data_IF_452305016744
#
_entry.id   IF_452305016744
#
_cell.length_a   1.000
_cell.length_b   1.000
_cell.length_c   1.000
_cell.angle_alpha   90.00
_cell.angle_beta   90.00
_cell.angle_gamma   90.00
#
_symmetry.space_group_name_H-M   'P 1'
#
loop_
_entity.id
_entity.type
_entity.pdbx_description
1 polymer ?
#
# COMPACT_ATOMS: atom_id res chain seq x y z
N UNK A 1 -15.49 -61.19 -11.84
CA UNK A 1 -15.42 -60.00 -12.07
C UNK A 1 -15.23 -58.55 -10.79
N UNK A 2 -13.55 -59.15 -10.45
CA UNK A 2 -12.89 -58.46 -9.63
C UNK A 2 -11.70 -57.95 -9.65
N UNK A 3 -11.53 -57.80 -11.07
CA UNK A 3 -10.22 -57.20 -11.66
C UNK A 3 -10.58 -55.88 -11.91
N UNK A 4 -11.71 -55.47 -11.94
CA UNK A 4 -12.03 -53.86 -12.66
C UNK A 4 -12.03 -52.67 -11.49
N UNK A 5 -12.85 -52.79 -9.93
CA UNK A 5 -12.63 -52.25 -9.17
C UNK A 5 -11.32 -51.73 -8.72
N UNK A 6 -10.05 -52.60 -8.99
CA UNK A 6 -8.82 -52.01 -8.32
C UNK A 6 -8.26 -51.03 -9.33
N UNK A 7 -8.60 -51.14 -10.53
CA UNK A 7 -8.39 -50.54 -12.19
C UNK A 7 -9.05 -48.93 -11.46
N UNK A 8 -10.02 -48.94 -11.07
CA UNK A 8 -10.84 -47.79 -10.72
C UNK A 8 -10.35 -47.14 -9.43
N UNK A 9 -9.63 -47.49 -8.18
CA UNK A 9 -9.07 -47.11 -7.28
C UNK A 9 -8.17 -46.40 -7.53
N UNK A 10 -7.21 -46.55 -8.60
CA UNK A 10 -6.14 -46.17 -8.96
C UNK A 10 -5.76 -44.92 -9.70
N UNK A 11 -7.26 -44.36 -10.49
CA UNK A 11 -7.76 -43.34 -11.02
C UNK A 11 -7.59 -42.29 -10.49
N UNK A 12 -8.13 -42.49 -9.42
CA UNK A 12 -8.51 -41.11 -8.51
C UNK A 12 -7.69 -40.52 -7.36
N UNK A 13 -6.81 -41.14 -7.59
CA UNK A 13 -5.73 -40.51 -6.36
C UNK A 13 -4.50 -40.03 -7.71
N UNK A 14 -4.94 -39.35 -8.66
CA UNK A 14 -3.93 -38.61 -9.35
C UNK A 14 -4.87 -37.56 -9.64
N UNK A 15 -5.92 -37.18 -9.09
CA UNK A 15 -6.46 -35.94 -9.43
C UNK A 15 -6.08 -35.04 -8.00
N UNK A 16 -5.58 -35.03 -7.26
CA UNK A 16 -5.48 -35.14 -5.61
C UNK A 16 -4.30 -33.77 -5.45
N UNK A 17 -3.72 -33.31 -6.54
CA UNK A 17 -2.44 -32.74 -6.80
C UNK A 17 -3.09 -30.95 -7.10
N UNK A 18 -4.04 -30.27 -7.01
CA UNK A 18 -4.34 -29.29 -7.46
C UNK A 18 -4.56 -28.37 -5.61
N UNK A 19 -3.47 -28.12 -5.56
CA UNK A 19 -3.23 -26.79 -4.48
C UNK A 19 -1.96 -26.42 -5.39
N UNK A 20 -2.10 -25.51 -6.39
CA UNK A 20 -1.82 -24.20 -6.68
C UNK A 20 -2.50 -22.77 -5.74
N UNK A 21 -2.30 -22.80 -4.40
CA UNK A 21 -2.58 -21.68 -4.53
C UNK A 21 -1.53 -20.65 -4.65
N UNK A 22 -2.21 -19.36 -4.88
CA UNK A 22 -1.33 -18.01 -5.74
C UNK A 22 -0.63 -17.77 -3.88
N UNK A 23 0.29 -18.09 -4.41
CA UNK A 23 1.61 -17.45 -3.98
C UNK A 23 1.79 -16.47 -4.13
N UNK A 24 1.09 -15.18 -4.18
CA UNK A 24 1.42 -13.97 -4.23
C UNK A 24 2.34 -13.86 -3.70
N UNK A 25 3.70 -14.19 -4.45
CA UNK A 25 4.89 -13.58 -4.19
C UNK A 25 5.02 -12.13 -4.42
N UNK A 26 4.53 -11.51 -3.02
CA UNK A 26 4.92 -9.97 -3.43
C UNK A 26 6.58 -10.04 -3.34
N UNK A 27 7.30 -10.35 -4.32
CA UNK A 27 8.59 -10.05 -4.36
C UNK A 27 8.50 -8.79 -3.05
N UNK A 28 9.52 -8.59 -2.45
CA UNK A 28 9.88 -7.55 -1.80
C UNK A 28 10.03 -6.28 -2.67
N UNK A 29 9.42 -5.35 -2.58
CA UNK A 29 9.19 -4.37 -3.35
C UNK A 29 10.63 -2.89 -3.22
N UNK A 30 11.70 -3.38 -3.80
CA UNK A 30 13.03 -2.60 -4.08
C UNK A 30 12.47 -1.10 -4.07
N UNK A 31 12.25 0.04 -2.51
CA UNK A 31 11.58 1.22 -2.87
C UNK A 31 12.74 2.23 -3.55
N UNK A 32 14.14 1.68 -3.57
CA UNK A 32 14.96 2.52 -4.25
C UNK A 32 15.60 2.65 -5.97
N UNK A 33 14.10 1.79 -5.80
CA UNK A 33 14.51 1.49 -7.96
C UNK A 33 13.05 2.42 -8.51
N UNK A 34 13.97 3.28 -9.57
CA UNK A 34 13.03 4.09 -10.18
C UNK A 34 12.00 3.32 -10.77
N UNK A 35 10.31 3.92 -10.33
CA UNK A 35 10.18 3.17 -11.29
C UNK A 35 8.63 4.15 -12.09
N UNK A 36 8.53 3.89 -13.28
CA UNK A 36 7.61 4.10 -14.26
C UNK A 36 6.42 3.73 -14.12
N UNK A 37 4.71 4.30 -14.03
CA UNK A 37 3.48 4.15 -14.16
C UNK A 37 3.30 4.04 -15.65
N UNK A 38 3.29 3.16 -16.39
CA UNK A 38 2.39 3.55 -17.70
C UNK A 38 1.15 3.99 -17.54
N UNK A 39 0.12 5.33 -17.79
CA UNK A 39 -0.64 5.76 -17.60
C UNK A 39 -1.75 5.58 -19.32
N UNK A 40 -2.63 4.51 -19.24
CA UNK A 40 -3.19 4.45 -20.46
C UNK A 40 -4.66 4.53 -20.11
N UNK A 41 -5.78 5.66 -20.90
CA UNK A 41 -6.99 5.60 -20.49
C UNK A 41 -7.72 4.17 -20.82
N UNK A 42 -7.14 3.65 -21.03
CA UNK A 42 -7.65 2.18 -21.81
C UNK A 42 -7.50 0.89 -20.70
N UNK A 43 -6.48 1.12 -19.51
CA UNK A 43 -5.89 0.58 -18.75
C UNK A 43 -7.09 -0.23 -17.77
N UNK A 44 -7.15 -1.67 -17.40
CA UNK A 44 -7.78 -2.14 -16.47
C UNK A 44 -8.02 -1.53 -15.31
N UNK A 45 -9.58 -1.37 -14.82
CA UNK A 45 -9.58 -0.66 -13.27
C UNK A 45 -9.40 -1.58 -12.55
N UNK A 46 -7.79 -0.85 -11.43
CA UNK A 46 -7.15 -1.47 -10.56
C UNK A 46 -7.80 -0.73 -9.64
N UNK A 47 -8.12 -1.05 -8.33
CA UNK A 47 -8.08 -0.73 -7.21
C UNK A 47 -6.80 -0.17 -6.84
N UNK A 48 -7.34 1.37 -6.49
CA UNK A 48 -6.28 2.15 -5.85
C UNK A 48 -5.50 2.15 -4.69
N UNK A 49 -6.08 1.55 -3.79
CA UNK A 49 -5.42 0.70 -2.64
C UNK A 49 -4.64 -0.64 -3.41
N UNK A 50 -4.32 -1.28 -4.54
CA UNK A 50 -3.55 -2.41 -4.59
C UNK A 50 -2.19 -1.74 -4.77
N UNK A 51 -2.24 -0.48 -5.58
CA UNK A 51 -0.95 0.27 -5.63
C UNK A 51 -0.06 0.93 -4.38
N UNK A 52 -0.86 0.89 -3.68
CA UNK A 52 -0.57 1.57 -2.21
C UNK A 52 0.30 0.76 -1.49
N UNK A 53 1.67 0.58 -1.86
CA UNK A 53 2.64 -0.05 -1.10
C UNK A 53 2.36 -0.28 1.32
N UNK A 54 2.32 0.73 1.41
CA UNK A 54 2.24 1.23 2.89
C UNK A 54 1.34 2.38 2.96
N UNK A 55 0.73 2.51 4.42
CA UNK A 55 0.05 3.67 4.93
C UNK A 55 0.86 4.27 6.15
N UNK A 56 1.52 5.41 6.23
CA UNK A 56 1.59 6.72 7.09
C UNK A 56 0.79 7.31 7.92
N UNK A 57 0.78 7.26 9.40
CA UNK A 57 -0.17 8.09 9.66
C UNK A 57 0.76 8.13 11.09
N UNK A 58 0.62 9.92 10.91
CA UNK A 58 1.08 11.15 11.71
C UNK A 58 0.26 12.00 12.46
N UNK A 59 0.39 11.91 13.36
CA UNK A 59 -0.26 12.84 14.45
C UNK A 59 0.57 14.35 14.38
N UNK A 60 -0.43 15.18 13.85
CA UNK A 60 -0.28 16.84 14.11
C UNK A 60 -0.79 17.35 15.65
N UNK A 61 0.02 18.16 16.42
CA UNK A 61 -0.17 18.81 17.71
C UNK A 61 -0.87 19.92 17.14
N UNK A 62 -2.19 19.98 17.93
CA UNK A 62 -2.59 21.35 17.89
C UNK A 62 -2.40 22.55 18.91
N UNK A 63 -1.64 23.70 18.90
CA UNK A 63 -1.67 24.53 19.81
C UNK A 63 -1.96 26.11 19.98
N UNK A 64 -2.75 26.50 20.88
CA UNK A 64 -3.28 27.94 20.85
C UNK A 64 -2.31 28.89 19.61
N UNK A 65 -0.95 28.65 19.18
CA UNK A 65 -0.71 29.34 17.99
C UNK A 65 -0.59 28.43 16.64
N UNK A 66 -1.06 27.10 16.83
CA UNK A 66 -0.68 25.86 15.89
C UNK A 66 -2.25 25.68 15.93
N UNK A 67 -3.58 26.15 15.99
CA UNK A 67 -4.78 25.57 14.90
C UNK A 67 -4.52 24.96 13.72
N UNK A 68 -4.96 23.82 13.68
CA UNK A 68 -5.03 23.23 11.94
C UNK A 68 -6.32 24.13 11.34
N UNK A 69 -5.79 23.93 10.24
CA UNK A 69 -7.03 24.46 9.16
C UNK A 69 -6.91 23.83 7.94
N UNK A 70 -7.07 23.63 6.51
CA UNK A 70 -7.58 23.47 5.32
C UNK A 70 -5.85 23.60 5.36
N UNK A 71 -5.37 21.95 4.95
CA UNK A 71 -3.87 22.11 4.67
C UNK A 71 -3.62 22.37 2.84
N UNK A 72 -2.90 23.37 2.30
CA UNK A 72 -2.51 23.17 1.46
C UNK A 72 -0.52 23.59 0.89
N UNK A 73 -0.24 23.01 -0.25
CA UNK A 73 1.20 22.85 -0.53
C UNK A 73 1.78 22.29 0.31
N UNK A 74 1.36 20.70 0.53
CA UNK A 74 2.25 20.02 1.54
C UNK A 74 3.39 19.57 0.84
N UNK A 75 4.52 19.70 1.59
CA UNK A 75 5.96 19.13 1.19
C UNK A 75 6.53 18.68 2.53
N UNK A 76 6.68 17.06 2.31
CA UNK A 76 7.46 16.28 3.13
C UNK A 76 8.80 16.18 2.51
N UNK A 77 9.79 16.44 3.76
CA UNK A 77 11.33 16.37 3.36
C UNK A 77 11.93 15.44 4.74
N UNK A 78 12.51 14.64 4.89
CA UNK A 78 13.43 13.95 5.80
C UNK A 78 12.91 13.93 7.49
N UNK A 79 13.00 15.18 7.82
CA UNK A 79 12.71 16.11 9.15
C UNK A 79 11.75 16.43 9.49
N UNK A 80 10.91 17.08 8.56
CA UNK A 80 9.81 17.77 8.49
C UNK A 80 8.39 17.34 7.87
N UNK A 81 7.47 17.83 7.99
CA UNK A 81 6.28 18.13 6.94
C UNK A 81 6.15 19.77 7.37
N UNK A 82 5.81 20.47 6.21
CA UNK A 82 5.85 22.06 5.50
C UNK A 82 4.50 22.12 5.01
N UNK A 83 3.65 22.93 5.07
CA UNK A 83 2.36 23.21 4.50
C UNK A 83 1.91 24.43 5.00
N UNK A 84 1.02 24.97 3.93
CA UNK A 84 0.18 26.29 4.16
C UNK A 84 -1.03 26.24 4.75
N UNK A 85 -1.79 26.90 5.42
CA UNK A 85 -3.25 27.01 6.01
C UNK A 85 -3.93 27.42 4.55
N UNK A 86 -4.94 26.69 4.68
CA UNK A 86 -5.93 26.97 3.08
C UNK A 86 -5.84 28.14 2.68
N UNK A 87 -5.71 29.12 3.87
CA UNK A 87 -5.78 30.81 3.01
C UNK A 87 -4.13 31.32 2.98
N UNK A 88 -3.68 30.55 2.84
CA UNK A 88 -2.19 30.79 2.83
C UNK A 88 -1.67 31.94 3.76
N UNK A 89 -1.97 32.12 4.77
CA UNK A 89 -1.90 32.90 5.67
C UNK A 89 -0.93 32.87 6.84
N UNK A 90 -0.38 31.54 7.19
CA UNK A 90 0.65 30.42 8.18
C UNK A 90 0.95 29.78 6.86
N UNK A 91 2.25 29.71 7.65
CA UNK A 91 3.34 28.36 7.53
C UNK A 91 3.35 27.33 8.20
N UNK A 92 3.09 26.36 8.63
CA UNK A 92 3.37 25.48 9.11
C UNK A 92 4.33 24.77 8.84
N UNK A 93 5.37 24.05 10.14
CA UNK A 93 6.70 23.09 10.41
C UNK A 93 6.18 22.44 11.76
N UNK A 94 6.26 20.90 11.09
CA UNK A 94 6.35 20.01 11.78
C UNK A 94 7.25 18.91 12.25
N UNK A 95 8.34 18.77 13.17
CA UNK A 95 8.82 17.96 12.87
C UNK A 95 8.46 16.18 13.24
N UNK A 96 9.16 15.14 12.64
CA UNK A 96 8.48 13.63 12.30
C UNK A 96 9.39 13.03 12.91
N UNK A 97 10.40 13.33 13.16
CA UNK A 97 10.36 12.44 14.16
C UNK A 97 11.01 12.97 15.70
N UNK A 98 9.44 13.90 16.24
CA UNK A 98 9.22 13.98 17.26
C UNK A 98 8.33 12.69 17.57
N UNK A 99 9.05 11.80 18.83
CA UNK A 99 7.76 11.28 19.50
C UNK A 99 7.07 12.17 20.33
N UNK A 100 5.38 11.65 20.36
CA UNK A 100 4.46 12.15 21.20
C UNK A 100 4.61 12.14 22.34
N UNK A 101 4.85 12.92 23.35
CA UNK A 101 4.68 13.02 24.94
C UNK A 101 3.73 12.57 25.33
#
# INVERSE_FOLDING_TARGET
MKNKLFSFLTLTLVFSCAEKGGTSNKEAVNLDEFRSYHLDINQPKERFSNLVESVEIVKLEETDNSLLSDVSNLKKTDDYLVFLSGGGANVYVFDLARKPS
#
